data_IF_494618086447
#
_entry.id   IF_494618086447
#
_cell.length_a   1.000
_cell.length_b   1.000
_cell.length_c   1.000
_cell.angle_alpha   90.00
_cell.angle_beta   90.00
_cell.angle_gamma   90.00
#
_symmetry.space_group_name_H-M   'P 1'
#
loop_
_entity.id
_entity.type
_entity.pdbx_description
1 polymer ?
#
# COMPACT_ATOMS: atom_id res chain seq x y z
N UNK A 1 -0.67 -12.28 -12.60
CA UNK A 1 -0.21 -11.81 -11.12
C UNK A 1 0.54 -12.37 -10.49
N UNK A 2 1.48 -12.16 -9.52
CA UNK A 2 2.72 -12.79 -8.79
C UNK A 2 1.57 -13.13 -7.33
N UNK A 3 0.48 -12.60 -6.91
CA UNK A 3 -0.37 -12.78 -5.96
C UNK A 3 -0.92 -14.09 -6.55
N UNK A 4 -1.32 -14.89 -5.77
CA UNK A 4 -2.28 -16.36 -6.01
C UNK A 4 -3.80 -15.76 -5.17
N UNK A 5 -4.80 -16.42 -4.96
CA UNK A 5 -6.04 -16.67 -4.64
C UNK A 5 -5.74 -16.26 -3.30
N UNK A 6 -5.08 -17.18 -2.54
CA UNK A 6 -5.17 -16.87 -0.87
C UNK A 6 -4.67 -15.38 -0.71
N UNK A 7 -3.05 -14.93 -0.90
CA UNK A 7 -2.57 -13.68 -0.84
C UNK A 7 -3.60 -12.29 -1.08
N UNK A 8 -4.12 -12.59 -2.67
CA UNK A 8 -5.38 -11.67 -2.37
C UNK A 8 -6.51 -11.95 -1.27
N UNK A 9 -6.69 -12.58 -0.66
CA UNK A 9 -8.06 -13.01 0.21
C UNK A 9 -7.55 -12.25 1.59
N UNK A 10 -6.24 -13.04 1.74
CA UNK A 10 -5.65 -11.59 2.31
C UNK A 10 -5.40 -10.33 2.36
N UNK A 11 -4.85 -9.52 1.78
CA UNK A 11 -5.07 -8.50 1.35
C UNK A 11 -6.24 -7.46 1.46
N UNK A 12 -7.58 -8.50 0.73
CA UNK A 12 -8.70 -7.89 0.67
C UNK A 12 -9.10 -7.86 2.32
N UNK A 13 -9.29 -8.98 2.80
CA UNK A 13 -9.79 -9.15 4.19
C UNK A 13 -8.96 -7.57 5.23
N UNK A 14 -7.62 -7.60 5.13
CA UNK A 14 -6.99 -6.73 5.71
C UNK A 14 -7.11 -5.23 5.27
N UNK A 15 -7.22 -4.89 4.01
CA UNK A 15 -7.94 -3.62 3.71
C UNK A 15 -9.62 -3.57 4.04
N UNK A 16 -10.29 -4.45 3.77
CA UNK A 16 -12.04 -4.04 4.32
C UNK A 16 -11.60 -3.85 6.17
N UNK A 17 -11.21 -4.68 6.69
CA UNK A 17 -10.70 -4.29 8.51
C UNK A 17 -10.21 -3.06 8.62
N UNK A 18 -9.09 -2.56 7.86
CA UNK A 18 -8.78 -1.12 7.84
C UNK A 18 -9.77 -0.09 7.70
N UNK A 19 -10.66 -0.25 6.44
CA UNK A 19 -11.07 0.57 5.80
C UNK A 19 -12.33 0.89 6.59
N UNK A 20 -13.38 -0.50 7.35
CA UNK A 20 -14.42 -0.17 8.47
C UNK A 20 -14.02 0.47 9.69
N UNK A 21 -12.39 -0.02 10.28
CA UNK A 21 -12.13 0.73 11.53
C UNK A 21 -12.32 2.03 11.10
N UNK A 22 -11.43 2.52 10.36
CA UNK A 22 -11.35 4.27 10.38
C UNK A 22 -12.51 4.92 9.84
N UNK A 23 -13.77 3.78 9.08
CA UNK A 23 -14.99 4.80 9.27
C UNK A 23 -16.07 4.63 10.41
N UNK A 24 -15.96 3.84 11.09
CA UNK A 24 -15.46 3.90 12.29
C UNK A 24 -15.53 4.71 13.40
N UNK A 25 -14.34 5.70 13.60
CA UNK A 25 -13.51 6.30 14.03
C UNK A 25 -13.49 7.47 13.48
N UNK A 26 -13.50 7.82 12.39
CA UNK A 26 -13.65 8.99 11.55
C UNK A 26 -15.18 9.21 11.12
N UNK A 27 -15.52 10.59 11.21
CA UNK A 27 -16.80 11.16 10.28
C UNK A 27 -16.25 11.48 9.56
N UNK A 28 -15.08 12.40 9.13
CA UNK A 28 -14.89 13.04 7.77
C UNK A 28 -13.39 12.28 7.73
N UNK A 29 -13.99 11.03 6.90
CA UNK A 29 -13.34 9.97 5.51
C UNK A 29 -13.31 10.01 4.47
N UNK A 30 -12.40 10.69 3.52
CA UNK A 30 -12.43 10.45 2.14
C UNK A 30 -11.50 9.31 1.94
N UNK A 31 -11.59 8.46 0.85
CA UNK A 31 -11.16 7.08 0.74
C UNK A 31 -10.99 6.91 -0.96
N UNK A 32 -9.54 6.94 -1.33
CA UNK A 32 -9.36 6.12 -2.77
C UNK A 32 -8.93 5.09 -3.26
N UNK A 33 -9.22 4.64 -3.90
CA UNK A 33 -8.68 3.14 -3.77
C UNK A 33 -8.01 2.73 -5.23
N UNK A 34 -6.59 2.16 -5.13
CA UNK A 34 -5.75 2.08 -6.58
C UNK A 34 -5.45 0.95 -6.62
N UNK A 35 -5.71 0.24 -7.70
CA UNK A 35 -5.20 -0.81 -7.95
C UNK A 35 -4.25 -1.03 -9.15
N UNK A 36 -3.61 -1.89 -8.98
CA UNK A 36 -2.04 -2.11 -10.19
C UNK A 36 -1.69 -3.41 -10.60
N UNK A 37 -1.81 -3.51 -11.92
CA UNK A 37 -0.85 -4.27 -12.65
C UNK A 37 0.77 -3.82 -13.24
N UNK A 38 0.40 -3.74 -14.29
CA UNK A 38 1.06 -3.29 -15.19
C UNK A 38 1.15 -1.49 -15.46
N UNK A 39 -0.08 -1.26 -14.70
CA UNK A 39 -0.72 0.04 -14.93
C UNK A 39 -1.62 0.71 -13.31
N UNK A 40 -1.82 1.52 -12.83
CA UNK A 40 -2.57 1.96 -12.19
C UNK A 40 -4.10 2.27 -12.41
N UNK A 41 -4.80 2.16 -11.46
CA UNK A 41 -6.49 2.23 -11.90
C UNK A 41 -6.67 3.46 -10.22
N UNK A 42 -7.69 4.29 -10.13
CA UNK A 42 -8.73 4.35 -9.53
C UNK A 42 -9.96 3.45 -9.42
N UNK A 43 -10.39 2.86 -8.44
CA UNK A 43 -11.91 2.09 -8.90
C UNK A 43 -12.57 2.52 -7.63
N UNK A 44 -13.72 2.09 -7.58
CA UNK A 44 -14.69 2.17 -6.46
C UNK A 44 -14.69 1.22 -5.89
N UNK A 45 -14.98 1.34 -3.97
CA UNK A 45 -14.92 0.22 -3.04
C UNK A 45 -15.32 -1.10 -3.23
N UNK A 46 -16.36 -1.42 -3.81
CA UNK A 46 -16.97 -2.48 -4.16
C UNK A 46 -16.01 -2.72 -5.83
N UNK A 47 -15.53 -2.15 -6.13
CA UNK A 47 -14.81 -2.82 -7.14
C UNK A 47 -13.28 -3.10 -6.71
N UNK A 48 -13.07 -2.72 -6.06
CA UNK A 48 -11.18 -2.90 -4.95
C UNK A 48 -11.46 -4.58 -4.33
N UNK A 49 -12.50 -4.56 -3.48
CA UNK A 49 -12.50 -5.78 -2.96
C UNK A 49 -13.28 -6.96 -3.81
N UNK A 50 -13.27 -7.15 -5.27
CA UNK A 50 -13.64 -7.79 -5.86
C UNK A 50 -12.89 -8.10 -7.43
N UNK A 51 -12.36 -7.23 -7.47
CA UNK A 51 -11.54 -7.29 -8.94
C UNK A 51 -10.16 -8.45 -8.47
N UNK A 52 -10.15 -9.27 -9.44
CA UNK A 52 -9.41 -10.03 -10.14
C UNK A 52 -8.47 -9.90 -10.67
N UNK A 53 -7.21 -9.12 -10.64
CA UNK A 53 -6.21 -8.74 -11.42
C UNK A 53 -5.17 -9.84 -11.65
N UNK A 54 -5.16 -9.61 -13.61
CA UNK A 54 -3.83 -10.62 -13.86
C UNK A 54 -3.23 -9.99 -14.76
N UNK A 55 -1.95 -9.79 -14.17
CA UNK A 55 -0.86 -9.03 -15.06
C UNK A 55 0.30 -8.72 -14.04
N UNK A 56 1.54 -8.65 -14.63
CA UNK A 56 3.03 -8.15 -13.86
C UNK A 56 2.41 -7.21 -13.54
N UNK A 57 3.84 -6.40 -11.92
CA UNK A 57 3.42 -6.08 -10.69
C UNK A 57 4.93 -4.85 -11.17
N UNK A 58 4.43 -3.60 -11.19
CA UNK A 58 4.57 -2.06 -11.64
C UNK A 58 4.69 -1.45 -10.36
N UNK A 59 5.01 -1.15 -9.44
CA UNK A 59 4.76 -0.72 -8.42
C UNK A 59 4.90 0.79 -8.33
N UNK A 60 5.67 1.10 -9.50
CA UNK A 60 5.96 2.95 -9.60
C UNK A 60 4.56 3.50 -10.22
N UNK A 61 3.88 2.92 -10.81
CA UNK A 61 2.47 3.20 -11.37
C UNK A 61 1.60 3.66 -10.57
N UNK A 62 1.50 2.58 -9.59
CA UNK A 62 0.25 2.70 -8.30
C UNK A 62 1.00 4.28 -7.66
N UNK A 63 2.43 4.52 -7.37
CA UNK A 63 2.81 5.81 -6.71
C UNK A 63 2.71 7.31 -7.81
N UNK A 64 3.04 7.44 -8.67
CA UNK A 64 2.08 8.05 -9.68
C UNK A 64 1.28 8.41 -9.40
N UNK A 65 0.33 7.50 -9.75
CA UNK A 65 -1.35 7.89 -9.17
C UNK A 65 -1.53 8.35 -8.01
N UNK A 66 -0.77 8.04 -7.07
CA UNK A 66 -0.84 8.04 -5.56
C UNK A 66 -0.82 9.59 -5.47
N UNK A 67 0.32 10.36 -6.23
CA UNK A 67 0.59 11.58 -5.97
C UNK A 67 -0.12 12.34 -6.95
N UNK A 68 -0.67 11.96 -8.08
CA UNK A 68 -1.84 12.38 -8.66
C UNK A 68 -2.80 12.71 -8.09
N UNK A 69 -3.10 11.97 -7.52
CA UNK A 69 -4.82 11.78 -6.33
C UNK A 69 -4.18 12.85 -4.80
N UNK A 70 -2.94 12.32 -4.29
CA UNK A 70 -3.10 13.19 -3.87
C UNK A 70 -2.71 15.17 -3.78
N UNK A 71 -2.33 14.93 -4.40
CA UNK A 71 -2.48 16.58 -5.36
C UNK A 71 -3.70 17.42 -5.87
N UNK A 72 -4.20 16.34 -6.70
CA UNK A 72 -5.80 16.97 -6.86
C UNK A 72 -6.75 16.96 -5.49
N UNK A 73 -7.06 16.00 -4.96
CA UNK A 73 -7.90 15.18 -3.75
C UNK A 73 -7.71 15.08 -2.31
N UNK A 74 -6.34 14.95 -2.00
CA UNK A 74 -5.94 15.59 -0.33
C UNK A 74 -4.59 16.48 -0.64
N UNK A 75 -4.78 17.80 -0.83
CA UNK A 75 -3.89 18.36 -0.28
C UNK A 75 -3.21 18.63 0.55
N UNK A 76 -2.14 18.35 1.21
CA UNK A 76 -1.34 17.62 2.44
C UNK A 76 -1.73 19.16 3.87
N UNK A 77 -1.83 20.31 3.12
CA UNK A 77 -2.26 21.50 3.83
C UNK A 77 -3.83 21.27 4.26
N UNK A 78 -4.73 20.49 3.75
CA UNK A 78 -5.85 20.73 4.21
C UNK A 78 -6.21 19.13 4.39
N UNK A 79 -5.89 17.90 4.68
CA UNK A 79 -5.97 16.96 4.56
C UNK A 79 -3.85 15.99 5.57
N UNK A 80 -4.91 15.14 6.40
CA UNK A 80 -4.41 13.81 6.80
C UNK A 80 -4.17 13.13 5.88
N UNK A 81 -3.08 12.61 5.47
CA UNK A 81 -2.93 11.63 4.72
C UNK A 81 -2.10 10.32 4.75
N UNK A 82 -2.79 9.32 4.72
CA UNK A 82 -2.41 7.32 5.02
C UNK A 82 -2.45 7.05 4.01
N UNK A 83 -1.57 6.81 3.02
CA UNK A 83 -1.33 5.62 2.38
C UNK A 83 -0.98 3.97 2.49
N UNK A 84 -1.62 3.44 2.10
CA UNK A 84 -1.83 1.38 2.48
C UNK A 84 -1.51 1.03 1.33
N UNK A 85 -0.49 0.18 1.33
CA UNK A 85 -0.04 -0.42 -0.29
C UNK A 85 0.08 -1.64 0.19
N UNK A 86 -0.35 -2.37 0.09
CA UNK A 86 0.01 -4.00 -0.43
C UNK A 86 -0.14 -4.72 -1.61
N UNK A 87 0.99 -5.49 -1.00
CA UNK A 87 1.67 -5.78 -2.54
C UNK A 87 2.40 -7.66 -1.70
N UNK A 88 2.69 -8.70 -2.84
CA UNK A 88 3.75 -9.63 -2.72
C UNK A 88 4.97 -9.26 -2.75
N UNK A 89 5.69 -7.98 -2.90
CA UNK A 89 6.65 -7.67 -2.60
C UNK A 89 7.24 -7.29 -4.15
N UNK A 90 6.97 -8.00 -5.40
CA UNK A 90 6.90 -9.00 -6.77
C UNK A 90 7.24 -7.64 -7.37
N UNK A 91 8.21 -6.87 -7.97
CA UNK A 91 8.55 -5.52 -8.75
C UNK A 91 8.43 -5.80 -10.05
N UNK A 92 8.49 -4.72 -11.26
CA UNK A 92 8.97 -5.23 -12.69
C UNK A 92 10.18 -5.15 -12.84
N UNK A 93 11.28 -4.44 -12.63
CA UNK A 93 12.72 -4.67 -12.67
C UNK A 93 13.26 -3.56 -11.24
N UNK A 94 14.94 -3.53 -11.61
CA UNK A 94 15.33 -2.81 -10.30
C UNK A 94 15.14 -1.42 -10.42
N UNK A 95 15.60 -0.91 -11.80
CA UNK A 95 14.98 0.19 -12.44
C UNK A 95 13.60 0.97 -12.01
N UNK A 96 12.28 -0.10 -11.91
CA UNK A 96 11.26 0.55 -11.09
C UNK A 96 10.71 0.41 -9.93
N UNK A 97 11.66 0.18 -9.16
CA UNK A 97 12.27 -0.03 -7.52
C UNK A 97 12.40 1.28 -7.51
N UNK A 98 13.86 1.93 -8.23
CA UNK A 98 14.75 2.89 -7.95
C UNK A 98 13.48 4.11 -8.34
N UNK A 99 12.96 4.14 -9.21
CA UNK A 99 11.70 5.17 -9.77
C UNK A 99 10.82 5.15 -8.39
N UNK A 100 10.49 3.60 -7.36
CA UNK A 100 9.67 3.73 -6.48
C UNK A 100 10.39 4.51 -5.25
N UNK A 101 11.34 4.42 -5.03
CA UNK A 101 12.04 5.20 -3.87
C UNK A 101 12.19 6.35 -3.91
N UNK A 102 12.85 6.77 -5.51
CA UNK A 102 12.62 8.68 -5.40
C UNK A 102 11.34 9.02 -5.19
N UNK A 103 10.15 8.74 -5.82
CA UNK A 103 8.97 9.08 -5.88
C UNK A 103 8.35 8.91 -4.06
N UNK A 104 8.18 8.00 -3.28
CA UNK A 104 8.37 8.06 -1.79
C UNK A 104 9.24 9.25 -1.23
N UNK A 105 10.51 9.16 -1.40
CA UNK A 105 11.29 10.03 -0.84
C UNK A 105 11.07 11.97 -1.42
N UNK A 106 11.35 12.02 -2.34
CA UNK A 106 10.79 13.06 -3.06
C UNK A 106 9.65 13.86 -2.69
N UNK A 107 8.36 12.92 -2.87
CA UNK A 107 7.03 13.45 -2.91
C UNK A 107 6.01 13.07 -2.08
N UNK A 108 5.84 11.26 -1.94
CA UNK A 108 4.75 10.94 -0.86
C UNK A 108 5.11 10.94 0.54
N UNK A 109 6.12 10.23 0.69
CA UNK A 109 6.68 10.78 2.55
C UNK A 109 6.33 12.26 2.76
N UNK A 110 6.77 13.20 2.26
CA UNK A 110 6.77 14.64 2.05
C UNK A 110 5.01 15.24 2.40
N UNK A 111 4.43 14.37 1.90
CA UNK A 111 2.90 14.75 1.37
C UNK A 111 2.23 13.13 2.47
N UNK A 112 2.55 12.97 3.28
CA UNK A 112 1.67 11.91 4.25
C UNK A 112 2.17 11.99 5.79
N UNK A 113 1.10 11.40 6.66
CA UNK A 113 1.48 11.66 7.95
C UNK A 113 2.07 10.29 8.37
N UNK A 114 1.75 9.39 7.50
CA UNK A 114 2.46 8.10 7.98
C UNK A 114 1.89 7.20 6.43
N UNK A 115 3.02 6.79 5.63
CA UNK A 115 3.42 5.82 4.75
C UNK A 115 2.95 4.42 5.00
N UNK A 116 1.95 3.12 4.85
CA UNK A 116 1.85 2.26 5.61
C UNK A 116 2.01 1.21 4.18
N UNK A 117 2.92 0.11 4.52
CA UNK A 117 3.44 -0.79 3.94
C UNK A 117 3.11 -2.35 3.99
N UNK A 118 2.38 -3.46 3.57
CA UNK A 118 2.06 -4.61 3.91
C UNK A 118 2.63 -5.37 2.53
N UNK A 119 3.63 -6.38 3.37
CA UNK A 119 4.12 -7.79 1.86
C UNK A 119 3.43 -8.97 2.48
N UNK A 120 2.90 -9.33 1.33
CA UNK A 120 1.91 -10.62 1.66
C UNK A 120 3.30 -11.53 1.14
N UNK A 121 3.09 -12.84 1.85
CA UNK A 121 3.70 -14.11 1.77
C UNK A 121 3.51 -14.64 0.29
N UNK A 122 3.93 -14.58 -0.91
CA UNK A 122 3.71 -15.86 -2.31
C UNK A 122 4.28 -17.00 -1.98
N UNK A 123 3.32 -17.91 -2.05
CA UNK A 123 3.63 -19.20 -2.04
C UNK A 123 5.47 -19.83 -3.00
N UNK A 124 5.35 -18.99 -3.85
CA UNK A 124 6.71 -18.97 -4.87
C UNK A 124 8.09 -18.31 -4.69
N UNK A 125 7.83 -17.38 -3.51
CA UNK A 125 8.66 -16.43 -2.49
C UNK A 125 8.31 -15.37 -2.74
N UNK A 126 8.47 -14.32 -1.45
CA UNK A 126 7.59 -12.70 -1.56
C UNK A 126 9.12 -12.33 -2.26
N UNK A 127 8.76 -10.87 -3.20
CA UNK A 127 9.43 -10.46 -4.07
C UNK A 127 10.53 -9.50 -2.53
N UNK A 128 11.05 -8.71 -3.34
CA UNK A 128 11.97 -8.01 -2.42
C UNK A 128 11.83 -7.06 -2.24
N UNK A 129 10.43 -6.22 -2.37
CA UNK A 129 10.40 -4.80 -2.42
C UNK A 129 10.00 -3.76 -0.75
N UNK A 130 9.75 -4.74 0.22
CA UNK A 130 10.09 -4.32 1.39
C UNK A 130 11.51 -4.55 2.00
N UNK A 131 12.56 -5.18 1.98
CA UNK A 131 13.98 -5.06 1.75
C UNK A 131 14.13 -3.69 1.67
N UNK A 132 13.49 -3.84 0.60
CA UNK A 132 14.47 -2.19 -0.40
C UNK A 132 13.83 -0.92 0.41
N UNK A 133 12.70 -0.98 0.85
CA UNK A 133 12.16 -0.23 1.50
C UNK A 133 12.56 0.13 3.41
N UNK A 134 13.15 -1.27 3.28
CA UNK A 134 13.61 -0.86 5.03
C UNK A 134 15.45 -0.91 4.38
N UNK A 135 15.77 -0.88 3.46
CA UNK A 135 16.95 -0.44 3.30
C UNK A 135 17.19 0.78 3.09
N UNK A 136 16.37 1.37 2.16
CA UNK A 136 16.42 2.63 1.85
C UNK A 136 15.88 3.90 2.67
N UNK A 137 15.06 3.67 4.11
CA UNK A 137 14.12 4.03 4.87
C UNK A 137 14.17 3.50 5.97
N UNK A 138 15.12 2.96 6.92
CA UNK A 138 15.28 2.35 7.71
C UNK A 138 15.07 3.54 8.98
N UNK A 139 15.33 4.67 8.77
CA UNK A 139 15.41 5.69 9.92
C UNK A 139 14.49 6.81 9.67
N UNK A 140 13.79 6.24 8.88
CA UNK A 140 12.66 7.21 8.26
C UNK A 140 11.20 7.11 9.05
N UNK A 141 10.48 7.53 10.05
CA UNK A 141 9.49 6.98 11.25
C UNK A 141 8.22 7.45 10.13
N UNK A 142 8.04 8.01 9.07
CA UNK A 142 6.59 8.00 8.05
C UNK A 142 6.71 7.15 7.48
N UNK A 143 7.88 6.00 7.26
CA UNK A 143 7.45 4.64 6.82
C UNK A 143 7.25 3.10 8.10
N UNK A 144 5.87 3.12 7.61
CA UNK A 144 5.95 1.53 8.69
C UNK A 144 5.41 0.54 7.73
N UNK A 145 6.28 -0.64 7.85
CA UNK A 145 6.36 -1.93 6.86
C UNK A 145 5.79 -3.16 7.83
N UNK A 146 4.93 -4.24 6.88
CA UNK A 146 5.08 -5.22 7.68
C UNK A 146 4.95 -6.24 6.72
N UNK A 147 5.08 -7.82 7.64
CA UNK A 147 4.95 -8.77 6.94
C UNK A 147 4.11 -9.46 7.18
N UNK A 148 3.20 -10.10 6.15
CA UNK A 148 1.88 -10.94 6.24
C UNK A 148 2.16 -12.47 5.86
N UNK A 149 2.31 -13.15 6.70
CA UNK A 149 2.88 -14.57 6.15
C UNK A 149 1.10 -15.09 5.85
N UNK A 150 0.24 -14.95 6.82
CA UNK A 150 -0.84 -15.71 6.33
C UNK A 150 -1.90 -15.33 6.85
N UNK A 151 -2.93 -15.83 6.94
CA UNK A 151 -4.15 -15.29 7.65
C UNK A 151 -4.29 -14.77 9.49
N UNK A 152 -3.25 -15.13 10.19
CA UNK A 152 -2.80 -15.16 11.62
C UNK A 152 -2.18 -14.00 12.15
N UNK A 153 -1.31 -13.44 10.36
CA UNK A 153 -0.62 -12.43 10.49
C UNK A 153 -1.31 -11.19 10.12
N UNK A 154 -2.86 -11.12 9.74
CA UNK A 154 -3.37 -10.14 9.42
C UNK A 154 -3.87 -9.24 10.92
N UNK A 155 -3.88 -9.98 11.78
CA UNK A 155 -4.78 -8.58 12.96
C UNK A 155 -3.15 -7.84 13.54
N UNK A 156 -1.57 -8.43 13.63
CA UNK A 156 -0.26 -8.41 13.75
C UNK A 156 -0.25 -7.17 13.13
N UNK A 157 -0.78 -7.32 11.58
CA UNK A 157 -0.10 -5.69 10.73
C UNK A 157 -0.98 -4.72 10.57
N UNK A 158 -2.78 -5.02 11.06
CA UNK A 158 -3.22 -4.25 11.22
C UNK A 158 -3.00 -3.15 12.26
N UNK A 159 -2.79 -3.89 13.99
CA UNK A 159 -1.68 -3.11 14.95
C UNK A 159 -0.96 -2.43 14.65
N UNK A 160 0.17 -3.30 13.50
CA UNK A 160 1.55 -2.16 13.34
C UNK A 160 1.08 -0.98 12.41
N UNK A 161 0.06 -1.22 11.40
CA UNK A 161 -0.09 0.18 11.06
C UNK A 161 -1.36 1.27 11.85
N UNK A 162 -1.87 0.91 12.59
CA UNK A 162 -3.02 1.56 13.04
C UNK A 162 -2.23 1.93 14.83
N UNK A 163 -1.35 1.06 15.28
CA UNK A 163 -0.98 1.57 16.43
C UNK A 163 0.12 2.18 17.10
N UNK A 164 1.24 2.97 15.68
CA UNK A 164 2.08 3.45 15.54
C UNK A 164 1.46 5.51 15.29
N UNK A 165 0.25 5.10 14.82
CA UNK A 165 -0.77 6.42 14.72
C UNK A 165 -0.07 7.63 15.24
N UNK A 166 0.66 8.78 14.52
CA UNK A 166 1.23 10.29 14.91
C UNK A 166 0.49 10.68 14.65
#
# INVERSE_FOLDING_TARGET
>A
GSMGREQKEIVRIEAFWIDTWLRSQYKNLEVAYIVHDAAAHIVDQHTFFHLRESGGTKISSAYELCMQVIDEKFPPHEWNVYPFHFSDGDNWSSRDTERCVELLKGSILPASNQFSYGQVKSAYGSGQFKKDLDRFFGDEERLVTSDILDRDGILPSIKTFLGTGR
#
